data_IF_194249976155
#
_entry.id   IF_194249976155
#
_cell.length_a   1.000
_cell.length_b   1.000
_cell.length_c   1.000
_cell.angle_alpha   90.00
_cell.angle_beta   90.00
_cell.angle_gamma   90.00
#
_symmetry.space_group_name_H-M   'P 1'
#
loop_
_entity.id
_entity.type
_entity.pdbx_description
1 polymer ?
#
# COMPACT_ATOMS: atom_id res chain seq x y z
N UNK A 1 2.54 32.03 -35.37
CA UNK A 1 3.77 31.46 -34.63
C UNK A 1 3.51 31.61 -33.84
N UNK A 2 3.79 30.05 -33.13
CA UNK A 2 4.14 29.78 -31.75
C UNK A 2 5.17 30.85 -30.70
N UNK A 3 4.17 31.54 -29.52
CA UNK A 3 5.03 32.37 -28.73
C UNK A 3 5.91 31.83 -28.34
N UNK A 4 7.40 32.66 -28.76
CA UNK A 4 9.02 32.60 -28.40
C UNK A 4 8.70 32.50 -26.84
N UNK A 5 8.29 32.84 -25.73
CA UNK A 5 8.01 32.36 -24.83
C UNK A 5 7.57 31.56 -23.98
N UNK A 6 6.79 30.64 -25.10
CA UNK A 6 6.52 29.14 -24.84
C UNK A 6 7.19 28.23 -25.58
N UNK A 7 7.90 28.49 -26.38
CA UNK A 7 8.88 27.67 -26.97
C UNK A 7 10.08 27.76 -26.23
N UNK A 8 10.52 28.85 -25.41
CA UNK A 8 11.55 28.71 -24.75
C UNK A 8 11.15 27.64 -23.52
N UNK A 9 9.54 27.79 -22.95
CA UNK A 9 9.59 26.78 -21.97
C UNK A 9 9.53 25.47 -22.02
N UNK A 10 8.56 25.39 -22.93
CA UNK A 10 8.77 24.12 -23.49
C UNK A 10 10.46 23.66 -24.12
N UNK A 11 11.27 23.96 -24.23
CA UNK A 11 12.78 24.20 -24.41
C UNK A 11 13.40 23.67 -23.09
N UNK A 12 13.06 24.25 -22.14
CA UNK A 12 13.36 23.80 -20.95
C UNK A 12 12.47 23.19 -20.10
N UNK A 13 11.24 22.95 -20.15
CA UNK A 13 10.75 21.09 -19.56
C UNK A 13 11.70 19.87 -20.47
N UNK A 14 11.74 20.22 -21.72
CA UNK A 14 12.20 19.17 -22.24
C UNK A 14 13.70 18.92 -22.26
N UNK A 15 14.30 19.85 -21.88
CA UNK A 15 16.24 20.11 -21.43
C UNK A 15 15.61 19.24 -19.59
N UNK A 16 14.90 19.61 -18.72
CA UNK A 16 14.81 18.41 -17.35
C UNK A 16 14.70 17.65 -17.60
N UNK A 17 13.87 16.71 -18.49
CA UNK A 17 12.70 15.40 -18.49
C UNK A 17 13.84 14.68 -19.46
N UNK A 18 14.29 15.04 -20.44
CA UNK A 18 14.85 14.19 -21.56
C UNK A 18 16.56 14.58 -21.46
N UNK A 19 17.05 15.45 -20.99
CA UNK A 19 18.34 15.50 -20.88
C UNK A 19 19.34 14.52 -19.73
N UNK A 20 17.79 14.41 -18.93
CA UNK A 20 18.00 13.27 -17.81
C UNK A 20 18.67 11.96 -17.70
N UNK A 21 18.17 11.73 -18.79
CA UNK A 21 18.32 10.31 -19.01
C UNK A 21 19.46 9.74 -19.33
N UNK A 22 20.72 10.17 -19.35
CA UNK A 22 21.69 9.77 -19.50
C UNK A 22 22.78 9.92 -18.55
N UNK A 23 22.68 10.25 -17.44
CA UNK A 23 23.22 10.61 -15.92
C UNK A 23 22.84 9.89 -15.05
N UNK A 24 23.82 9.24 -14.12
CA UNK A 24 23.40 9.03 -12.70
C UNK A 24 22.33 10.32 -12.05
N UNK A 25 21.15 9.39 -11.82
CA UNK A 25 20.15 10.49 -11.08
C UNK A 25 20.87 10.19 -9.42
N UNK A 26 21.31 11.40 -8.88
CA UNK A 26 21.23 11.68 -7.62
C UNK A 26 19.82 12.06 -7.53
N UNK A 27 18.92 10.82 -6.88
CA UNK A 27 17.48 10.72 -6.38
C UNK A 27 17.55 11.32 -4.54
N UNK A 28 16.72 12.34 -4.89
CA UNK A 28 17.01 12.98 -2.79
C UNK A 28 16.64 11.91 -2.18
N UNK A 29 17.02 12.12 -0.64
CA UNK A 29 16.42 11.20 0.46
C UNK A 29 15.31 10.30 0.08
N UNK A 30 14.13 11.13 -0.03
CA UNK A 30 12.68 10.53 -0.36
C UNK A 30 12.37 9.86 -1.35
N UNK A 31 13.13 10.37 -2.94
CA UNK A 31 13.21 9.00 -4.17
C UNK A 31 13.41 8.20 -3.93
N UNK A 32 14.62 8.20 -3.29
CA UNK A 32 15.50 6.94 -3.02
C UNK A 32 14.83 6.01 -1.74
N UNK A 33 14.21 6.63 -1.08
CA UNK A 33 13.48 5.86 -0.15
C UNK A 33 12.40 5.82 -0.70
N UNK A 34 11.55 5.90 -1.66
CA UNK A 34 10.62 5.55 -2.19
C UNK A 34 10.94 4.56 -3.54
N UNK A 35 12.28 4.45 -4.00
CA UNK A 35 12.50 3.71 -4.38
C UNK A 35 13.00 2.35 -3.87
N UNK A 36 13.73 2.43 -2.73
CA UNK A 36 14.06 1.73 -2.16
C UNK A 36 12.07 0.29 -1.43
N UNK A 37 11.47 1.24 -1.37
CA UNK A 37 10.14 0.90 -1.00
C UNK A 37 9.57 0.51 -2.09
N UNK A 38 9.44 0.92 -3.41
CA UNK A 38 8.88 0.32 -4.74
C UNK A 38 9.22 -1.27 -4.93
N UNK A 39 10.81 -1.10 -4.90
CA UNK A 39 11.88 -2.36 -4.76
C UNK A 39 11.71 -3.91 -4.27
N UNK A 40 11.04 -3.56 -2.67
CA UNK A 40 10.75 -4.56 -1.89
C UNK A 40 9.70 -5.37 -2.32
N UNK A 41 9.68 -7.17 -2.14
CA UNK A 41 8.19 -7.98 -2.18
C UNK A 41 7.25 -7.51 -1.14
N UNK A 42 6.20 -7.68 -1.62
CA UNK A 42 4.70 -7.56 -1.05
C UNK A 42 5.20 -7.78 0.58
N UNK A 43 5.71 -9.61 0.78
CA UNK A 43 5.80 -10.10 2.10
C UNK A 43 7.10 -9.26 2.85
N UNK A 44 8.07 -8.70 1.90
CA UNK A 44 8.79 -7.68 2.82
C UNK A 44 8.58 -6.33 3.32
N UNK A 45 7.71 -5.80 2.70
CA UNK A 45 6.79 -4.89 2.81
C UNK A 45 6.02 -4.82 4.02
N UNK A 46 5.35 -6.13 4.19
CA UNK A 46 4.47 -6.34 5.41
C UNK A 46 4.97 -7.03 6.58
N UNK A 47 6.33 -7.73 6.50
CA UNK A 47 7.03 -8.35 7.68
C UNK A 47 7.97 -6.54 7.84
N UNK A 48 7.97 -5.56 7.21
CA UNK A 48 8.52 -4.26 7.53
C UNK A 48 7.47 -3.37 8.70
N UNK A 49 6.18 -3.43 8.05
CA UNK A 49 4.99 -2.74 8.77
C UNK A 49 5.15 -3.94 10.35
N UNK A 50 5.29 -5.20 10.30
CA UNK A 50 4.59 -5.71 12.02
C UNK A 50 5.78 -4.89 12.76
N UNK A 51 7.30 -5.47 12.09
CA UNK A 51 8.59 -4.63 13.00
C UNK A 51 8.08 -3.25 13.45
N UNK A 52 7.68 -2.20 12.15
CA UNK A 52 7.22 -1.19 12.83
C UNK A 52 6.61 -0.98 14.15
N UNK A 53 5.21 -1.68 13.57
CA UNK A 53 3.74 -1.92 14.97
C UNK A 53 4.60 -2.04 15.91
N UNK A 54 5.45 -3.39 16.39
CA UNK A 54 5.84 -3.85 17.06
C UNK A 54 6.76 -3.16 17.91
N UNK A 55 7.84 -1.92 17.91
CA UNK A 55 8.51 -0.92 17.94
C UNK A 55 7.76 -0.31 18.74
N UNK A 56 6.78 0.29 17.99
CA UNK A 56 5.42 1.70 18.03
C UNK A 56 4.95 0.95 19.35
N UNK A 57 4.26 0.12 19.80
CA UNK A 57 3.58 -0.82 21.06
C UNK A 57 4.41 -1.05 21.92
N UNK A 58 5.63 -1.15 21.92
CA UNK A 58 6.87 -0.98 22.88
C UNK A 58 6.57 -0.08 23.42
N UNK A 59 7.00 0.91 22.53
CA UNK A 59 7.08 2.49 23.03
C UNK A 59 5.90 3.20 23.51
N UNK A 60 4.87 2.46 23.01
CA UNK A 60 4.00 3.06 24.03
C UNK A 60 3.40 2.45 25.22
N UNK A 61 3.78 1.61 25.06
CA UNK A 61 3.45 0.87 26.89
C UNK A 61 4.34 1.54 27.31
N UNK A 62 5.79 1.78 27.18
CA UNK A 62 6.75 2.61 27.70
C UNK A 62 5.98 3.84 28.37
N UNK A 63 5.44 4.81 27.76
CA UNK A 63 4.95 6.10 27.72
C UNK A 63 3.84 6.07 28.47
N UNK A 64 2.86 5.01 28.33
CA UNK A 64 1.40 4.88 29.18
C UNK A 64 2.21 4.85 30.77
N UNK A 65 3.43 3.72 30.81
CA UNK A 65 3.64 3.75 32.50
C UNK A 65 4.13 5.01 32.67
N UNK A 66 5.00 5.35 31.95
CA UNK A 66 5.65 6.88 32.14
C UNK A 66 4.59 7.80 32.95
N UNK A 67 3.51 8.12 31.98
CA UNK A 67 2.26 9.00 32.57
C UNK A 67 1.57 8.50 33.35
N UNK A 68 1.48 6.91 33.65
CA UNK A 68 1.11 6.62 34.79
C UNK A 68 1.80 6.96 35.73
N UNK A 69 2.80 6.43 36.29
CA UNK A 69 3.95 6.95 37.27
C UNK A 69 4.13 8.59 37.96
N UNK A 70 3.89 9.29 36.75
CA UNK A 70 4.06 10.81 37.03
C UNK A 70 2.86 11.23 37.26
N UNK A 71 1.52 10.73 37.10
CA UNK A 71 0.73 11.19 37.62
C UNK A 71 0.00 10.43 39.17
N UNK A 72 0.71 9.09 39.83
CA UNK A 72 0.60 8.53 41.09
C UNK A 72 1.59 9.86 42.21
N UNK A 73 2.58 10.33 41.22
CA UNK A 73 3.43 11.26 41.91
C UNK A 73 2.97 12.46 42.04
N UNK A 74 2.11 12.93 41.61
CA UNK A 74 1.87 14.38 41.55
C UNK A 74 2.80 15.49 40.59
N UNK A 75 3.44 14.83 39.68
CA UNK A 75 4.44 15.02 39.01
C UNK A 75 3.48 16.37 37.80
N UNK A 76 4.95 16.81 37.29
CA UNK A 76 4.62 17.82 36.43
C UNK A 76 3.65 18.01 35.20
N UNK A 77 2.51 18.61 35.20
CA UNK A 77 1.14 18.32 34.40
C UNK A 77 1.81 18.88 33.44
N UNK A 78 2.27 19.76 32.79
CA UNK A 78 3.38 20.30 31.60
C UNK A 78 4.08 18.85 30.64
N UNK A 79 4.77 18.03 31.64
CA UNK A 79 5.45 17.21 31.12
C UNK A 79 4.18 15.88 30.92
N UNK A 80 3.49 15.88 31.40
CA UNK A 80 2.48 14.62 31.67
C UNK A 80 1.41 15.13 30.19
N UNK A 81 1.14 16.66 29.73
CA UNK A 81 0.64 16.67 28.64
C UNK A 81 1.54 16.24 27.27
N UNK A 82 2.63 17.04 26.95
CA UNK A 82 3.97 16.33 26.36
C UNK A 82 3.99 15.26 26.23
N UNK A 83 3.83 13.84 27.24
CA UNK A 83 4.27 12.89 26.75
C UNK A 83 2.48 12.07 26.19
N UNK A 84 1.66 12.63 26.48
CA UNK A 84 -0.23 12.41 25.79
C UNK A 84 0.21 13.05 25.07
N UNK A 85 0.43 14.16 24.14
CA UNK A 85 0.54 14.47 23.04
C UNK A 85 1.65 13.73 22.16
N UNK A 86 2.77 13.02 22.84
CA UNK A 86 3.75 12.24 21.82
C UNK A 86 3.17 10.65 22.08
N UNK A 87 2.04 9.99 23.11
CA UNK A 87 1.39 8.97 22.83
C UNK A 87 0.31 9.02 21.52
N UNK A 88 -0.16 10.13 21.54
CA UNK A 88 -1.46 10.81 20.24
C UNK A 88 -0.24 10.20 18.78
N UNK A 89 0.65 10.79 18.66
CA UNK A 89 1.76 10.83 17.71
C UNK A 89 2.44 9.21 17.31
N UNK A 90 1.99 8.69 18.64
CA UNK A 90 2.33 7.22 18.25
C UNK A 90 1.34 6.36 17.73
N UNK A 91 0.30 6.71 18.52
CA UNK A 91 -1.43 5.76 17.99
C UNK A 91 -1.38 6.51 16.38
N UNK A 92 -1.49 7.68 16.08
CA UNK A 92 -1.71 8.14 15.16
C UNK A 92 -0.73 7.32 13.85
N UNK A 93 0.60 7.32 14.06
CA UNK A 93 1.38 5.91 13.26
C UNK A 93 1.25 4.79 13.18
N UNK A 94 0.83 4.08 14.34
CA UNK A 94 0.08 2.81 14.33
C UNK A 94 -0.79 2.39 13.12
N UNK A 95 -1.74 3.53 13.68
CA UNK A 95 -3.05 3.41 12.85
C UNK A 95 -2.79 3.55 11.19
N UNK A 96 -2.02 4.22 10.82
CA UNK A 96 -1.39 4.80 9.45
C UNK A 96 -0.73 3.15 9.24
N UNK A 97 0.22 2.75 9.53
CA UNK A 97 0.78 1.48 9.70
C UNK A 97 0.00 -0.05 9.03
N UNK A 98 -1.42 0.14 9.86
CA UNK A 98 -2.16 -0.86 10.50
C UNK A 98 -3.08 -0.59 9.19
N UNK A 99 -3.45 0.31 8.33
CA UNK A 99 -3.87 0.49 7.55
C UNK A 99 -3.62 0.11 6.29
N UNK A 100 -2.02 0.25 6.01
CA UNK A 100 -0.81 -0.42 5.30
C UNK A 100 -1.19 -1.71 4.97
N UNK A 101 -1.10 -2.44 6.11
CA UNK A 101 -0.82 -3.88 6.36
C UNK A 101 -2.23 -4.36 5.83
N UNK A 102 -3.50 -3.53 6.25
CA UNK A 102 -4.67 -3.77 5.69
C UNK A 102 -4.75 -4.09 4.40
N UNK A 103 -4.55 -2.97 3.90
CA UNK A 103 -4.30 -2.62 2.37
C UNK A 103 -3.15 -3.70 1.39
N UNK A 104 -2.43 -4.12 2.22
CA UNK A 104 -1.73 -5.06 1.57
C UNK A 104 -2.11 -6.68 1.73
N UNK A 105 -2.96 -6.77 2.93
CA UNK A 105 -3.37 -8.24 2.86
C UNK A 105 -4.88 -8.25 2.43
N UNK A 106 -5.66 -7.00 1.91
CA UNK A 106 -6.74 -7.06 1.30
C UNK A 106 -6.71 -7.46 -0.33
N UNK A 107 -5.65 -6.94 -0.56
CA UNK A 107 -5.25 -7.03 -1.81
C UNK A 107 -5.64 -5.82 -2.66
N UNK A 108 -5.91 -5.76 -4.00
CA UNK A 108 -6.64 -4.18 -4.98
C UNK A 108 -8.36 -5.08 -4.94
N UNK A 109 -8.93 -4.77 -3.95
CA UNK A 109 -10.35 -5.13 -3.79
C UNK A 109 -11.01 -4.74 -5.27
N UNK A 110 -10.56 -3.67 -5.95
CA UNK A 110 -11.35 -3.57 -7.30
C UNK A 110 -10.63 -4.72 -7.98
N UNK A 111 -9.91 -5.51 -8.65
CA UNK A 111 -9.18 -6.53 -8.79
C UNK A 111 -9.60 -7.74 -8.59
N UNK A 112 -9.90 -7.67 -7.26
CA UNK A 112 -10.49 -8.73 -6.28
C UNK A 112 -12.33 -9.49 -7.11
N UNK A 113 -12.77 -7.75 -6.58
CA UNK A 113 -14.40 -7.77 -7.36
C UNK A 113 -14.56 -7.96 -8.90
N UNK A 114 -13.63 -7.50 -9.95
CA UNK A 114 -13.64 -7.94 -11.19
C UNK A 114 -13.72 -9.06 -11.65
N UNK A 115 -12.30 -10.05 -10.51
CA UNK A 115 -12.47 -11.38 -10.96
C UNK A 115 -13.41 -12.26 -10.67
N UNK A 116 -14.31 -12.01 -9.10
CA UNK A 116 -15.06 -12.50 -9.08
C UNK A 116 -16.69 -12.53 -10.18
N UNK A 117 -16.83 -10.85 -10.77
CA UNK A 117 -17.37 -10.61 -12.22
C UNK A 117 -17.03 -11.32 -13.04
N UNK A 118 -15.65 -11.86 -13.29
CA UNK A 118 -15.65 -12.68 -14.67
C UNK A 118 -15.63 -14.02 -14.20
N UNK A 119 -15.53 -14.57 -13.04
CA UNK A 119 -16.25 -15.84 -12.48
C UNK A 119 -17.62 -16.34 -12.69
N UNK A 120 -18.62 -15.50 -12.22
CA UNK A 120 -19.99 -15.45 -12.42
C UNK A 120 -20.04 -15.38 -14.05
N UNK A 121 -19.43 -14.35 -14.65
CA UNK A 121 -19.89 -14.55 -15.91
C UNK A 121 -19.41 -16.01 -16.64
N UNK A 122 -18.23 -16.57 -16.51
CA UNK A 122 -17.77 -17.83 -16.79
C UNK A 122 -18.83 -19.00 -16.64
N UNK A 123 -19.22 -19.00 -15.52
CA UNK A 123 -19.92 -19.83 -14.94
C UNK A 123 -21.63 -19.99 -15.54
N UNK A 124 -21.85 -18.50 -15.59
CA UNK A 124 -23.06 -18.70 -16.70
C UNK A 124 -23.36 -19.03 -18.03
N UNK A 125 -21.72 -18.78 -18.49
CA UNK A 125 -21.82 -19.27 -19.92
C UNK A 125 -21.45 -20.86 -19.90
N UNK A 126 -20.96 -21.67 -19.09
CA UNK A 126 -20.95 -22.92 -18.90
C UNK A 126 -22.14 -23.59 -18.32
N UNK A 127 -23.14 -22.74 -17.97
CA UNK A 127 -24.21 -23.52 -17.49
C UNK A 127 -25.31 -23.80 -18.69
N UNK A 128 -25.23 -22.36 -19.46
CA UNK A 128 -25.95 -22.41 -20.59
C UNK A 128 -25.45 -23.37 -21.63
N UNK A 129 -23.86 -23.79 -21.93
CA UNK A 129 -23.46 -24.62 -22.28
C UNK A 129 -23.69 -25.78 -22.35
N UNK A 130 -23.94 -26.55 -20.59
CA UNK A 130 -24.25 -27.70 -20.56
C UNK A 130 -25.92 -27.86 -20.70
N UNK A 131 -26.89 -26.86 -20.82
CA UNK A 131 -28.38 -26.68 -21.34
C UNK A 131 -28.42 -27.22 -22.73
N UNK A 132 -27.34 -26.75 -23.48
CA UNK A 132 -27.46 -26.48 -24.84
C UNK A 132 -26.63 -27.61 -25.18
N UNK A 133 -26.03 -28.88 -24.74
CA UNK A 133 -25.12 -29.75 -24.60
C UNK A 133 -24.20 -29.94 -25.74
N UNK A 134 -23.39 -28.67 -25.14
CA UNK A 134 -22.16 -28.14 -26.04
C UNK A 134 -20.84 -28.65 -24.69
N UNK A 135 -20.17 -28.46 -25.80
CA UNK A 135 -18.79 -29.17 -24.92
C UNK A 135 -18.41 -27.32 -24.01
N UNK A 136 -17.93 -27.50 -23.41
CA UNK A 136 -17.50 -27.02 -21.85
C UNK A 136 -15.98 -26.61 -21.23
N UNK A 137 -14.95 -27.88 -22.53
CA UNK A 137 -13.74 -27.40 -21.98
C UNK A 137 -13.16 -26.17 -21.88
N UNK A 138 -12.96 -25.43 -23.02
CA UNK A 138 -12.11 -24.30 -22.86
C UNK A 138 -13.06 -23.27 -22.18
N UNK A 139 -14.35 -23.44 -21.28
CA UNK A 139 -14.85 -22.65 -20.24
C UNK A 139 -14.32 -23.08 -19.14
N UNK A 140 -14.15 -24.26 -18.97
CA UNK A 140 -13.57 -25.19 -17.27
C UNK A 140 -12.16 -24.55 -17.21
N UNK A 141 -11.25 -24.60 -18.48
CA UNK A 141 -9.70 -24.19 -18.46
C UNK A 141 -10.07 -22.05 -17.75
N UNK A 142 -10.98 -21.74 -18.54
CA UNK A 142 -10.81 -19.99 -18.24
C UNK A 142 -11.10 -19.82 -16.81
N UNK A 143 -12.32 -20.90 -16.28
CA UNK A 143 -12.68 -20.74 -14.68
C UNK A 143 -11.23 -20.95 -14.00
N UNK A 144 -11.14 -22.47 -14.28
CA UNK A 144 -9.66 -22.90 -13.58
C UNK A 144 -8.28 -21.99 -13.55
N UNK A 145 -8.40 -21.09 -14.75
CA UNK A 145 -7.00 -20.52 -14.94
C UNK A 145 -7.72 -18.82 -14.20
N UNK A 146 -8.96 -18.17 -13.85
CA UNK A 146 -9.33 -17.17 -13.58
C UNK A 146 -9.61 -17.33 -11.75
N UNK A 147 -10.14 -18.55 -11.20
CA UNK A 147 -9.89 -19.17 -9.72
C UNK A 147 -8.30 -18.97 -9.47
N UNK A 148 -7.36 -19.22 -9.92
CA UNK A 148 -5.85 -19.53 -9.78
C UNK A 148 -5.28 -18.00 -9.48
N UNK A 149 -5.94 -16.87 -10.36
CA UNK A 149 -5.69 -15.65 -10.34
C UNK A 149 -6.42 -15.21 -8.96
N UNK A 150 -7.82 -15.81 -8.75
CA UNK A 150 -7.85 -15.09 -7.85
C UNK A 150 -7.82 -15.71 -6.11
N UNK A 151 -7.04 -16.45 -6.20
CA UNK A 151 -6.46 -17.35 -5.57
C UNK A 151 -4.79 -16.57 -5.07
N UNK A 152 -4.61 -16.51 -6.22
CA UNK A 152 -3.05 -15.04 -5.85
C UNK A 152 -3.66 -13.81 -5.53
N UNK A 153 -4.67 -13.46 -5.52
CA UNK A 153 -5.15 -11.60 -5.38
C UNK A 153 -5.59 -11.79 -3.51
N UNK A 154 -6.05 -13.09 -2.91
CA UNK A 154 -6.56 -13.35 -1.93
C UNK A 154 -5.62 -13.90 -0.61
N UNK A 155 -4.49 -13.91 -0.99
CA UNK A 155 -3.06 -14.21 -0.27
C UNK A 155 -2.65 -12.60 -0.27
#
# INVERSE_FOLDING_TARGET
MLDQKFQDKLNQLKARYLENVGGEKNLTDKEAAAEYYANLSADEKEQKLIDFLDIYKQKEAIVKENITALKAEDGDAKRIDQLEEFLDGIQTKMMHAEQKLEVLHSGDPANKEKLKRQLAALELKRCKALIAHKDCGKIDEKISQTKALFKKVSH
#
